data_IF_578941570264
#
_entry.id   IF_578941570264
#
_cell.length_a   1.000
_cell.length_b   1.000
_cell.length_c   1.000
_cell.angle_alpha   90.00
_cell.angle_beta   90.00
_cell.angle_gamma   90.00
#
_symmetry.space_group_name_H-M   'P 1'
#
loop_
_entity.id
_entity.type
_entity.pdbx_description
1 polymer ?
#
# COMPACT_ATOMS: atom_id res chain seq x y z
N UNK A 1 35.79 30.46 16.46
CA UNK A 1 36.73 29.24 16.11
C UNK A 1 36.36 28.00 15.29
N UNK A 2 36.41 28.26 14.10
CA UNK A 2 35.81 27.46 12.51
C UNK A 2 37.07 26.32 13.09
N UNK A 3 36.90 24.86 13.00
CA UNK A 3 37.46 23.79 12.29
C UNK A 3 37.04 23.44 11.05
N UNK A 4 37.88 22.95 10.11
CA UNK A 4 37.72 22.73 8.46
C UNK A 4 37.64 21.05 8.31
N UNK A 5 36.37 21.28 7.38
CA UNK A 5 35.93 20.11 6.81
C UNK A 5 37.04 18.76 6.00
N UNK A 6 37.50 18.02 5.70
CA UNK A 6 38.00 17.46 5.15
C UNK A 6 37.75 16.94 4.11
N UNK A 7 38.50 16.90 2.65
CA UNK A 7 37.91 16.69 1.30
C UNK A 7 38.26 15.16 1.09
N UNK A 8 37.65 14.00 0.60
CA UNK A 8 37.73 12.96 0.53
C UNK A 8 37.73 13.01 -1.68
N UNK A 9 39.12 12.88 -2.32
CA UNK A 9 38.81 12.81 -3.55
C UNK A 9 39.78 11.52 -3.71
N UNK A 10 38.98 10.58 -4.90
CA UNK A 10 39.90 9.89 -5.64
C UNK A 10 40.65 8.33 -5.26
N UNK A 11 39.79 7.14 -5.36
CA UNK A 11 40.21 6.34 -5.63
C UNK A 11 40.09 5.78 -7.34
N UNK A 12 41.34 5.44 -8.19
CA UNK A 12 41.24 5.07 -9.43
C UNK A 12 41.78 3.59 -9.41
N UNK A 13 40.75 2.95 -9.88
CA UNK A 13 41.47 1.23 -9.81
C UNK A 13 42.10 1.33 -11.90
N UNK A 14 43.29 1.30 -11.54
CA UNK A 14 44.20 0.71 -12.78
C UNK A 14 43.65 -0.93 -13.53
N UNK A 15 43.09 -0.81 -14.42
CA UNK A 15 42.50 -2.10 -15.28
C UNK A 15 43.78 -2.69 -15.99
N UNK A 16 44.49 -4.02 -15.89
CA UNK A 16 45.58 -4.20 -16.82
C UNK A 16 44.76 -5.17 -17.57
N UNK A 17 45.91 -5.49 -19.01
CA UNK A 17 45.90 -5.51 -20.28
C UNK A 17 46.11 -7.11 -19.87
N UNK A 18 45.42 -8.06 -21.10
CA UNK A 18 46.14 -8.94 -21.55
C UNK A 18 45.26 -10.24 -21.83
N UNK A 19 44.76 -10.59 -23.39
CA UNK A 19 44.53 -11.53 -23.81
C UNK A 19 43.94 -11.64 -25.16
N UNK A 20 44.66 -11.47 -26.22
CA UNK A 20 43.86 -11.39 -27.75
C UNK A 20 43.59 -13.45 -28.00
N UNK A 21 42.57 -13.23 -28.71
CA UNK A 21 41.86 -14.63 -29.31
C UNK A 21 42.35 -14.87 -30.48
N UNK A 22 43.46 -15.87 -30.99
CA UNK A 22 43.33 -16.44 -32.48
C UNK A 22 41.89 -16.28 -33.39
N UNK A 23 42.63 -16.46 -34.52
CA UNK A 23 41.78 -16.17 -36.18
C UNK A 23 41.69 -17.58 -36.50
N UNK A 24 40.57 -17.95 -36.24
CA UNK A 24 39.99 -18.87 -37.18
C UNK A 24 38.87 -18.86 -38.36
N UNK A 25 39.42 -19.21 -39.56
CA UNK A 25 39.23 -19.42 -40.72
C UNK A 25 37.57 -19.36 -40.70
N UNK A 26 36.56 -18.37 -41.90
CA UNK A 26 35.27 -18.60 -42.38
C UNK A 26 35.51 -19.85 -43.52
N UNK A 27 34.26 -20.35 -43.40
CA UNK A 27 33.20 -21.03 -44.78
C UNK A 27 32.22 -22.10 -43.78
N UNK A 28 30.93 -21.74 -43.51
CA UNK A 28 29.84 -22.23 -43.66
C UNK A 28 28.85 -21.79 -42.78
N UNK A 29 28.60 -20.51 -43.05
CA UNK A 29 27.05 -19.81 -42.44
C UNK A 29 26.77 -18.81 -43.91
N UNK A 30 25.73 -19.76 -44.43
CA UNK A 30 24.78 -19.29 -45.52
C UNK A 30 23.64 -19.60 -45.69
N UNK A 31 23.01 -20.83 -44.87
CA UNK A 31 21.59 -21.79 -44.72
C UNK A 31 21.13 -21.97 -43.54
N UNK A 32 21.57 -21.32 -42.36
CA UNK A 32 20.38 -21.17 -40.76
C UNK A 32 20.01 -20.38 -40.89
N UNK A 33 20.25 -19.28 -41.12
CA UNK A 33 19.91 -17.91 -40.36
C UNK A 33 18.18 -17.71 -41.13
N UNK A 34 17.89 -18.24 -42.01
CA UNK A 34 16.59 -17.62 -42.78
C UNK A 34 15.13 -18.74 -41.86
N UNK A 35 15.28 -19.90 -40.97
CA UNK A 35 14.77 -20.45 -40.50
C UNK A 35 14.20 -19.81 -39.07
N UNK A 36 15.59 -19.79 -38.23
CA UNK A 36 15.75 -18.95 -36.76
C UNK A 36 14.44 -17.76 -37.05
N UNK A 37 15.10 -17.20 -38.04
CA UNK A 37 14.85 -15.26 -38.14
C UNK A 37 13.07 -15.77 -38.40
N UNK A 38 12.34 -16.59 -39.30
CA UNK A 38 11.00 -16.73 -39.12
C UNK A 38 10.53 -17.41 -37.79
N UNK A 39 10.69 -17.96 -37.50
CA UNK A 39 10.40 -18.57 -35.69
C UNK A 39 10.27 -17.61 -34.85
N UNK A 40 11.62 -16.47 -34.93
CA UNK A 40 11.52 -15.76 -33.53
C UNK A 40 10.53 -14.56 -34.43
N UNK A 41 10.30 -14.37 -35.58
CA UNK A 41 9.62 -13.48 -35.73
C UNK A 41 7.87 -13.52 -35.97
N UNK A 42 7.41 -14.77 -35.75
CA UNK A 42 6.54 -15.60 -35.95
C UNK A 42 5.90 -15.85 -34.48
N UNK A 43 7.38 -16.31 -33.11
CA UNK A 43 6.93 -15.96 -31.69
C UNK A 43 6.72 -14.18 -31.19
N UNK A 44 7.67 -13.44 -32.07
CA UNK A 44 7.25 -12.18 -31.32
C UNK A 44 5.81 -11.75 -31.99
N UNK A 45 5.44 -12.19 -32.71
CA UNK A 45 3.93 -11.77 -33.48
C UNK A 45 2.62 -12.43 -32.46
N UNK A 46 2.89 -13.55 -31.96
CA UNK A 46 2.50 -14.08 -30.84
C UNK A 46 2.41 -13.15 -29.56
N UNK A 47 3.18 -12.66 -29.04
CA UNK A 47 3.78 -12.22 -27.73
C UNK A 47 2.74 -10.99 -27.69
N UNK A 48 1.99 -10.69 -29.00
CA UNK A 48 1.18 -9.27 -28.89
C UNK A 48 0.46 -9.24 -28.21
N UNK A 49 0.23 -8.75 -27.14
CA UNK A 49 -0.66 -8.91 -25.79
C UNK A 49 -2.35 -8.76 -26.87
N UNK A 50 -3.33 -9.61 -26.28
CA UNK A 50 -4.11 -9.64 -26.36
C UNK A 50 -4.56 -8.01 -25.36
N UNK A 51 -4.03 -6.97 -25.94
CA UNK A 51 -4.89 -5.82 -25.29
C UNK A 51 -6.54 -5.33 -25.80
N UNK A 52 -7.34 -5.57 -24.57
CA UNK A 52 -8.93 -5.43 -24.91
C UNK A 52 -9.11 -4.90 -25.85
N UNK A 53 -10.71 -4.96 -26.35
CA UNK A 53 -11.24 -3.76 -27.76
C UNK A 53 -10.60 -2.76 -26.93
N UNK A 54 -9.90 -1.50 -27.68
CA UNK A 54 -10.37 -0.16 -27.75
C UNK A 54 -11.16 0.44 -26.92
N UNK A 55 -11.28 0.86 -25.60
CA UNK A 55 -12.51 1.24 -25.49
C UNK A 55 -12.89 2.91 -26.35
N UNK A 56 -14.00 2.78 -26.37
CA UNK A 56 -14.41 4.22 -27.37
C UNK A 56 -15.81 4.78 -27.00
N UNK A 57 -16.26 4.13 -25.99
CA UNK A 57 -17.66 4.84 -24.95
C UNK A 57 -17.17 5.77 -24.00
N UNK A 58 -18.16 7.06 -24.28
CA UNK A 58 -17.93 8.04 -23.52
C UNK A 58 -17.69 8.13 -21.93
N UNK A 59 -16.60 8.03 -20.93
CA UNK A 59 -17.12 7.84 -19.49
C UNK A 59 -17.87 8.99 -18.63
N UNK A 60 -18.20 9.80 -19.33
CA UNK A 60 -19.17 10.64 -18.80
C UNK A 60 -20.67 9.82 -18.39
N UNK A 61 -21.07 9.68 -19.98
CA UNK A 61 -22.22 8.73 -20.06
C UNK A 61 -21.89 7.44 -19.88
N UNK A 62 -21.05 6.43 -18.69
CA UNK A 62 -20.88 5.24 -18.65
C UNK A 62 -21.89 4.84 -17.83
N UNK A 63 -22.75 3.77 -17.59
CA UNK A 63 -23.21 3.54 -16.85
C UNK A 63 -22.60 2.36 -15.63
N UNK A 64 -22.09 3.63 -14.45
CA UNK A 64 -21.61 2.85 -13.32
C UNK A 64 -23.03 2.39 -12.83
N UNK A 65 -22.38 1.14 -12.32
CA UNK A 65 -23.46 0.28 -11.40
C UNK A 65 -22.83 -0.51 -10.01
N UNK A 66 -21.35 -0.21 -9.66
CA UNK A 66 -20.80 -1.28 -8.68
C UNK A 66 -19.70 0.07 -8.25
N UNK A 67 -19.39 0.51 -6.29
CA UNK A 67 -18.60 1.12 -6.12
C UNK A 67 -17.53 0.60 -5.12
N UNK A 68 -16.76 0.98 -4.40
CA UNK A 68 -16.19 0.95 -3.65
C UNK A 68 -15.27 1.88 -3.25
N UNK A 69 -15.35 1.98 -1.68
CA UNK A 69 -14.10 3.02 -1.23
C UNK A 69 -12.75 2.90 -0.82
N UNK A 70 -11.63 3.64 -0.42
CA UNK A 70 -10.49 2.94 -0.26
C UNK A 70 -9.94 3.92 0.63
N UNK A 71 -8.84 3.65 1.52
CA UNK A 71 -8.08 4.57 2.87
C UNK A 71 -7.02 3.44 3.44
N UNK A 72 -6.35 4.43 3.56
CA UNK A 72 -5.02 3.62 4.07
C UNK A 72 -4.81 4.59 5.46
N UNK A 73 -4.20 3.79 6.13
CA UNK A 73 -3.12 4.65 7.37
C UNK A 73 -3.97 5.61 8.16
N UNK A 74 -5.31 4.73 8.44
CA UNK A 74 -6.36 5.65 9.42
C UNK A 74 -6.42 4.73 10.89
N UNK A 75 -5.53 4.02 11.28
CA UNK A 75 -5.56 3.63 12.62
C UNK A 75 -5.11 5.26 13.78
N UNK A 76 -6.10 5.58 14.36
CA UNK A 76 -5.66 6.24 15.32
C UNK A 76 -4.94 5.73 16.42
N UNK A 77 -3.80 6.70 17.02
CA UNK A 77 -3.33 6.36 18.11
C UNK A 77 -3.73 6.67 19.28
N UNK A 78 -4.94 6.91 19.75
CA UNK A 78 -5.56 7.27 20.60
C UNK A 78 -6.93 6.74 20.48
N UNK A 79 -7.78 6.50 21.61
CA UNK A 79 -8.58 5.50 21.73
C UNK A 79 -9.62 6.49 21.79
N UNK A 80 -9.72 7.95 21.59
CA UNK A 80 -10.94 8.94 21.53
C UNK A 80 -10.49 10.45 20.99
N UNK A 81 -10.79 10.92 19.85
CA UNK A 81 -10.44 12.33 19.30
C UNK A 81 -9.14 12.03 18.10
N UNK A 82 -8.62 13.25 18.26
CA UNK A 82 -7.56 13.24 17.13
C UNK A 82 -6.20 12.53 16.84
N UNK A 83 -6.01 12.27 15.59
CA UNK A 83 -4.90 11.70 15.33
C UNK A 83 -3.71 12.27 16.47
N UNK A 84 -2.54 12.19 16.16
CA UNK A 84 -1.46 13.12 15.98
C UNK A 84 -1.59 14.02 17.92
N UNK A 85 -1.60 13.47 18.77
CA UNK A 85 -1.30 13.67 20.10
C UNK A 85 0.18 14.33 20.11
N UNK A 86 0.98 14.59 19.04
CA UNK A 86 2.25 15.41 19.33
C UNK A 86 2.36 16.61 18.73
N UNK A 87 3.55 17.55 19.53
CA UNK A 87 3.94 18.58 19.96
C UNK A 87 2.95 19.93 19.16
N UNK A 88 2.76 20.76 19.44
CA UNK A 88 2.95 22.39 18.73
C UNK A 88 2.73 22.53 16.99
N UNK A 89 3.25 21.45 16.38
CA UNK A 89 3.47 21.96 14.86
C UNK A 89 2.39 20.96 14.27
N UNK A 90 1.16 21.09 14.35
CA UNK A 90 0.08 20.41 13.94
C UNK A 90 -0.78 21.47 13.37
N UNK A 91 -1.62 21.55 12.08
CA UNK A 91 -2.31 22.41 11.53
C UNK A 91 -3.80 21.77 12.14
N UNK A 92 -5.12 22.42 12.02
CA UNK A 92 -5.82 22.15 12.50
C UNK A 92 -6.90 20.53 12.05
N UNK A 93 -6.05 20.61 11.01
CA UNK A 93 -6.60 19.56 9.92
C UNK A 93 -6.04 18.22 10.64
N UNK A 94 -5.42 17.93 11.57
CA UNK A 94 -4.75 16.96 12.14
C UNK A 94 -5.71 16.48 13.40
N UNK A 95 -6.21 17.83 14.00
CA UNK A 95 -7.37 17.68 15.21
C UNK A 95 -8.15 16.23 14.33
N UNK A 96 -8.33 15.30 14.86
CA UNK A 96 -9.67 14.10 14.82
C UNK A 96 -9.55 13.84 13.67
N UNK A 97 -8.38 13.80 12.69
CA UNK A 97 -8.17 13.54 11.04
C UNK A 97 -9.13 12.44 10.50
N UNK A 98 -8.69 11.31 11.54
CA UNK A 98 -10.09 10.14 11.43
C UNK A 98 -11.40 9.99 11.91
N UNK A 99 -11.79 11.30 12.72
CA UNK A 99 -13.60 11.48 12.75
C UNK A 99 -13.61 12.47 11.58
N UNK A 100 -12.79 13.22 10.94
CA UNK A 100 -13.28 13.91 9.80
C UNK A 100 -13.37 13.05 8.26
N UNK A 101 -12.27 12.00 8.38
CA UNK A 101 -12.84 11.12 7.30
C UNK A 101 -13.79 10.50 7.45
N UNK A 102 -14.22 9.62 8.49
CA UNK A 102 -15.42 8.85 8.18
C UNK A 102 -16.69 9.97 8.14
N UNK A 103 -16.19 11.08 8.63
CA UNK A 103 -17.83 11.98 8.57
C UNK A 103 -17.65 11.73 6.78
N UNK A 104 -16.59 12.34 6.14
CA UNK A 104 -16.79 12.62 4.36
C UNK A 104 -17.38 11.11 3.89
N UNK A 105 -16.50 10.13 4.24
CA UNK A 105 -16.82 8.68 3.81
C UNK A 105 -18.43 8.33 4.63
N UNK A 106 -18.84 8.52 5.36
CA UNK A 106 -20.78 8.24 5.30
C UNK A 106 -21.20 9.85 4.93
N UNK A 107 -20.75 10.67 4.82
CA UNK A 107 -21.41 11.87 3.43
C UNK A 107 -21.51 11.47 2.36
N UNK A 108 -20.35 10.59 1.56
CA UNK A 108 -20.40 10.29 0.38
C UNK A 108 -21.20 8.97 0.17
N UNK A 109 -20.89 8.12 0.74
CA UNK A 109 -22.02 7.10 0.60
C UNK A 109 -23.39 7.20 0.80
N UNK A 110 -24.01 8.18 1.80
CA UNK A 110 -25.24 8.42 1.56
C UNK A 110 -25.72 9.49 0.18
N UNK A 111 -25.02 10.18 0.15
CA UNK A 111 -25.27 10.90 -1.73
C UNK A 111 -24.81 9.95 -2.69
N UNK A 112 -24.33 9.10 -2.70
CA UNK A 112 -23.70 7.99 -3.73
C UNK A 112 -24.97 7.57 -4.72
N UNK A 113 -24.75 7.75 -5.95
CA UNK A 113 -25.83 6.89 -6.95
C UNK A 113 -25.41 5.73 -6.48
N UNK A 114 -24.80 5.11 -6.77
CA UNK A 114 -24.30 3.68 -6.51
C UNK A 114 -23.47 3.80 -5.34
N UNK A 115 -24.31 3.07 -4.37
CA UNK A 115 -24.03 3.51 -2.87
C UNK A 115 -22.57 1.76 -3.23
N UNK A 116 -21.63 2.24 -2.06
CA UNK A 116 -20.25 1.84 -1.65
C UNK A 116 -20.61 0.10 -1.31
N UNK A 117 -20.02 -0.98 -1.94
CA UNK A 117 -20.49 -2.60 -1.66
C UNK A 117 -18.92 -3.20 -0.61
N UNK A 118 -17.99 -2.33 -1.26
CA UNK A 118 -16.62 -2.93 0.25
C UNK A 118 -16.38 -1.34 0.49
N UNK A 119 -14.95 -1.58 1.34
CA UNK A 119 -13.97 -0.58 1.62
C UNK A 119 -12.80 -1.37 1.98
N UNK A 120 -11.57 -0.60 1.12
CA UNK A 120 -10.36 -1.44 0.81
C UNK A 120 -9.38 -0.61 1.58
N UNK A 121 -9.13 -1.25 2.71
CA UNK A 121 -8.40 -1.12 3.94
C UNK A 121 -6.72 -0.71 3.84
N UNK A 122 -5.71 0.37 3.26
CA UNK A 122 -4.67 -0.21 2.92
C UNK A 122 -3.15 -0.71 4.04
N UNK A 123 -4.19 -0.97 5.29
CA UNK A 123 -2.92 -1.13 6.20
C UNK A 123 -2.26 -0.09 7.53
N UNK A 124 -1.79 -0.54 8.12
CA UNK A 124 -1.62 0.92 9.24
C UNK A 124 -2.91 0.74 10.27
N UNK A 125 -3.44 -0.30 10.35
CA UNK A 125 -5.06 -0.40 10.78
C UNK A 125 -5.27 0.22 12.29
N UNK A 126 -3.84 0.03 13.25
CA UNK A 126 -3.67 0.35 14.15
C UNK A 126 -2.65 0.85 14.85
N UNK A 127 -2.20 2.48 14.86
CA UNK A 127 -0.44 2.97 15.31
C UNK A 127 -0.93 2.78 16.85
N UNK A 128 0.47 2.78 17.32
CA UNK A 128 1.62 2.77 16.83
C UNK A 128 1.93 1.05 16.40
N UNK A 129 1.35 0.47 17.25
CA UNK A 129 2.16 -1.13 18.11
C UNK A 129 0.96 -2.08 17.29
N UNK A 130 0.35 -2.17 16.34
CA UNK A 130 -1.04 -2.88 16.19
C UNK A 130 -1.87 -3.28 17.39
N UNK A 131 -1.74 -4.56 17.18
CA UNK A 131 -2.74 -4.95 18.76
C UNK A 131 -2.16 -5.78 19.48
N UNK A 132 -1.84 -5.43 20.46
CA UNK A 132 -1.00 -6.07 21.65
C UNK A 132 -1.33 -6.93 22.66
N UNK A 133 -2.65 -7.19 22.84
CA UNK A 133 -2.95 -8.64 23.59
C UNK A 133 -4.45 -8.92 22.86
N UNK A 134 -4.77 -10.23 23.34
CA UNK A 134 -5.83 -11.07 22.83
C UNK A 134 -6.99 -10.02 23.81
N UNK A 135 -6.63 -9.74 25.08
CA UNK A 135 -7.55 -9.12 26.38
C UNK A 135 -7.17 -7.66 25.65
N UNK A 136 -6.92 -6.66 24.99
CA UNK A 136 -6.93 -5.37 24.37
C UNK A 136 -7.47 -5.50 23.47
N UNK A 137 -7.92 -6.47 22.76
CA UNK A 137 -7.95 -6.52 21.28
C UNK A 137 -9.31 -5.64 21.05
N UNK A 138 -10.51 -6.46 21.16
CA UNK A 138 -12.03 -5.95 21.52
C UNK A 138 -12.48 -4.35 21.96
N UNK A 139 -11.89 -3.86 22.68
CA UNK A 139 -11.52 -2.80 22.94
C UNK A 139 -10.35 -1.69 22.24
N UNK A 140 -9.62 -1.96 21.60
CA UNK A 140 -8.90 -1.59 20.57
C UNK A 140 -9.61 -1.46 19.38
N UNK A 141 -10.44 -2.32 19.12
CA UNK A 141 -11.25 -2.29 17.71
C UNK A 141 -12.40 -1.22 17.72
N UNK A 142 -13.19 -1.51 19.06
CA UNK A 142 -14.50 -0.36 19.53
C UNK A 142 -14.17 0.54 19.08
N UNK A 143 -12.72 1.10 20.07
CA UNK A 143 -12.49 2.86 20.24
C UNK A 143 -11.78 3.14 18.52
N UNK A 144 -10.93 2.25 17.95
CA UNK A 144 -9.91 3.05 17.04
C UNK A 144 -11.32 2.57 15.28
N UNK A 145 -12.07 1.53 15.42
CA UNK A 145 -12.80 1.37 14.19
C UNK A 145 -14.24 0.93 14.47
N UNK A 146 -14.95 0.55 15.42
CA UNK A 146 -16.45 0.10 15.59
C UNK A 146 -16.92 2.31 15.59
N UNK A 147 -16.34 2.18 16.83
CA UNK A 147 -16.68 4.15 16.94
C UNK A 147 -16.50 4.88 16.12
N UNK A 148 -15.63 5.22 15.49
CA UNK A 148 -15.18 6.36 14.44
C UNK A 148 -15.85 5.80 13.10
N UNK A 149 -15.97 4.97 12.13
CA UNK A 149 -16.59 4.64 11.32
C UNK A 149 -18.05 3.85 11.22
N UNK A 150 -18.45 4.08 12.21
CA UNK A 150 -20.16 4.45 12.92
C UNK A 150 -21.17 5.13 12.43
N UNK A 151 -20.64 6.06 11.20
CA UNK A 151 -22.08 6.26 10.28
C UNK A 151 -22.96 5.97 9.55
N UNK A 152 -24.51 5.64 9.91
CA UNK A 152 -25.36 4.78 9.27
C UNK A 152 -24.81 4.64 8.04
N UNK A 153 -24.41 5.43 7.08
CA UNK A 153 -24.15 4.60 5.26
C UNK A 153 -22.88 3.81 5.41
N UNK A 154 -21.92 3.61 6.05
CA UNK A 154 -20.91 3.15 6.15
C UNK A 154 -20.88 1.51 7.35
N UNK A 155 -20.89 1.75 8.11
CA UNK A 155 -21.40 1.42 9.62
C UNK A 155 -21.21 -0.28 9.10
N UNK A 156 -21.87 -0.66 8.34
CA UNK A 156 -22.60 -2.35 7.50
C UNK A 156 -21.85 -2.67 6.61
N UNK A 157 -21.09 -1.71 5.43
CA UNK A 157 -20.28 -1.96 4.11
C UNK A 157 -19.11 -2.75 5.09
N UNK A 158 -18.66 -3.95 4.31
CA UNK A 158 -17.58 -4.44 4.70
C UNK A 158 -16.20 -4.09 4.13
N UNK A 159 -15.26 -3.88 4.91
CA UNK A 159 -13.97 -3.55 4.87
C UNK A 159 -13.13 -4.89 4.52
N UNK A 160 -12.59 -4.73 3.89
CA UNK A 160 -10.92 -5.73 3.42
C UNK A 160 -9.25 -5.50 3.21
N UNK A 161 -8.79 -6.18 4.26
CA UNK A 161 -7.91 -4.81 4.91
C UNK A 161 -6.61 -5.80 4.72
N UNK A 162 -5.30 -4.94 4.88
CA UNK A 162 -4.19 -5.43 4.90
C UNK A 162 -3.49 -5.11 5.98
N UNK A 163 -2.13 -5.65 6.12
CA UNK A 163 -1.61 -5.36 6.94
C UNK A 163 0.10 -4.62 7.11
N UNK A 164 -0.23 -3.14 7.39
CA UNK A 164 1.56 -2.39 7.71
C UNK A 164 2.15 -2.87 8.45
N UNK A 165 2.79 -1.81 8.59
CA UNK A 165 4.47 -2.11 9.39
C UNK A 165 3.90 -1.70 10.79
N UNK A 166 3.09 -1.06 10.92
CA UNK A 166 2.81 -0.62 12.66
C UNK A 166 1.89 -1.98 13.50
N UNK A 167 1.09 -2.71 12.45
CA UNK A 167 0.06 -3.29 13.15
C UNK A 167 0.93 -5.03 12.88
N UNK A 168 2.20 -4.48 12.69
CA UNK A 168 3.17 -6.08 13.19
C UNK A 168 3.97 -5.56 14.24
N UNK A 169 3.61 -4.15 15.13
CA UNK A 169 4.28 -3.83 16.06
C UNK A 169 5.40 -1.91 15.30
N UNK A 170 5.91 -2.01 14.70
CA UNK A 170 6.42 -0.99 14.02
C UNK A 170 7.65 -1.04 14.33
N UNK A 171 8.43 0.12 14.86
CA UNK A 171 10.31 0.00 15.23
C UNK A 171 10.36 -0.67 16.55
N UNK A 172 9.14 -1.51 17.40
CA UNK A 172 9.25 -1.33 19.31
C UNK A 172 9.15 -2.48 19.06
N UNK A 173 7.43 -3.13 19.34
CA UNK A 173 6.95 -3.88 19.91
C UNK A 173 6.77 -5.30 19.42
N UNK A 174 7.05 -6.04 18.50
CA UNK A 174 6.63 -6.72 17.73
C UNK A 174 5.65 -8.34 19.30
N UNK A 175 6.93 -8.38 20.48
CA UNK A 175 6.47 -9.42 21.43
C UNK A 175 5.46 -8.33 22.68
N UNK A 176 4.76 -6.98 22.62
CA UNK A 176 4.77 -6.17 23.19
C UNK A 176 3.18 -7.29 23.65
N UNK A 177 3.66 -7.06 25.00
CA UNK A 177 1.96 -7.77 25.87
C UNK A 177 1.08 -6.36 26.45
N UNK A 178 1.19 -5.08 26.22
CA UNK A 178 0.97 -4.04 27.21
C UNK A 178 2.27 -3.03 27.88
N UNK A 179 3.40 -3.69 27.97
CA UNK A 179 4.21 -2.73 28.41
C UNK A 179 5.12 -3.01 27.18
N UNK A 180 5.43 -0.99 26.97
CA UNK A 180 5.76 0.21 26.23
C UNK A 180 7.17 -0.32 25.57
N UNK A 181 7.97 -1.03 26.17
CA UNK A 181 9.62 -1.61 26.28
C UNK A 181 9.28 -3.31 26.22
N UNK A 182 8.37 -4.03 26.37
CA UNK A 182 8.71 -5.21 26.02
C UNK A 182 9.70 -5.80 24.86
N UNK A 183 10.44 -6.80 24.61
CA UNK A 183 11.40 -7.41 24.23
C UNK A 183 11.09 -8.98 23.36
N UNK A 184 11.32 -9.55 22.35
CA UNK A 184 11.36 -10.74 22.44
C UNK A 184 12.54 -11.32 23.28
N UNK A 185 11.99 -12.50 23.85
CA UNK A 185 12.93 -12.94 24.81
C UNK A 185 14.00 -14.11 24.02
N UNK A 186 13.63 -14.20 22.40
CA UNK A 186 14.52 -15.36 21.91
C UNK A 186 13.73 -15.33 20.78
N UNK A 187 14.32 -16.11 19.32
CA UNK A 187 13.62 -16.12 18.31
C UNK A 187 12.38 -16.59 18.16
N UNK A 188 11.81 -17.88 18.69
CA UNK A 188 10.73 -18.05 18.84
C UNK A 188 9.64 -17.58 18.87
N UNK A 189 9.75 -16.19 20.43
CA UNK A 189 8.60 -15.65 20.72
C UNK A 189 9.11 -14.22 19.89
N UNK A 190 10.04 -14.27 18.94
CA UNK A 190 9.65 -13.14 18.11
C UNK A 190 8.76 -13.01 16.63
N UNK A 191 9.05 -15.15 16.58
CA UNK A 191 8.36 -15.46 15.02
C UNK A 191 6.68 -15.27 15.70
N UNK A 192 6.37 -16.05 16.90
CA UNK A 192 5.02 -16.23 17.69
C UNK A 192 4.86 -14.45 17.64
N UNK A 193 5.15 -13.64 18.35
CA UNK A 193 4.77 -12.45 17.96
C UNK A 193 4.24 -11.66 16.49
N UNK A 194 4.98 -12.36 15.68
CA UNK A 194 4.61 -11.85 14.44
C UNK A 194 2.99 -12.09 14.13
N UNK A 195 3.11 -13.65 14.29
CA UNK A 195 1.48 -14.48 14.45
C UNK A 195 0.67 -14.14 14.72
N UNK A 196 1.12 -13.87 16.10
CA UNK A 196 0.07 -13.30 16.81
C UNK A 196 -0.58 -11.50 16.21
N UNK A 197 0.10 -10.72 15.95
CA UNK A 197 -0.14 -9.46 15.55
C UNK A 197 -1.03 -10.19 14.22
N UNK A 198 -1.22 -10.98 13.47
CA UNK A 198 -1.56 -10.37 12.54
C UNK A 198 -3.09 -11.72 13.02
N UNK A 199 -2.84 -12.42 13.73
CA UNK A 199 -3.95 -13.59 14.11
C UNK A 199 -5.03 -12.84 14.97
N UNK A 200 -4.72 -11.79 16.12
CA UNK A 200 -5.34 -10.91 16.54
C UNK A 200 -6.49 -9.91 15.60
N UNK A 201 -5.90 -9.70 14.85
CA UNK A 201 -6.55 -8.94 13.93
C UNK A 201 -7.66 -9.50 12.86
N UNK A 202 -6.95 -10.71 12.27
CA UNK A 202 -7.56 -11.63 11.52
C UNK A 202 -9.03 -12.03 12.33
N UNK A 203 -9.15 -12.58 13.28
CA UNK A 203 -9.74 -13.26 14.05
C UNK A 203 -10.80 -12.22 14.83
N UNK A 204 -10.46 -11.02 14.91
CA UNK A 204 -11.62 -9.95 15.33
C UNK A 204 -12.91 -10.20 14.01
N UNK A 205 -14.35 -10.01 15.40
CA UNK A 205 -15.63 -10.03 14.64
C UNK A 205 -16.41 -9.25 15.12
N UNK A 206 -16.36 -8.46 14.25
CA UNK A 206 -16.93 -7.46 13.96
C UNK A 206 -18.50 -6.98 14.40
N UNK A 207 -19.41 -6.16 15.50
CA UNK A 207 -20.50 -6.62 16.05
C UNK A 207 -21.51 -6.23 15.03
N UNK A 208 -20.83 -5.28 14.07
CA UNK A 208 -21.45 -4.69 12.79
C UNK A 208 -21.39 -5.42 11.72
N UNK A 209 -22.04 -6.41 11.16
CA UNK A 209 -22.65 -7.78 10.51
C UNK A 209 -21.08 -7.83 10.00
N UNK A 210 -20.27 -8.44 11.11
CA UNK A 210 -18.99 -8.70 10.53
C UNK A 210 -18.40 -7.83 9.34
N UNK A 211 -18.43 -6.65 9.58
CA UNK A 211 -17.33 -6.17 8.26
C UNK A 211 -16.34 -6.01 8.40
N UNK A 212 -15.45 -6.59 9.54
CA UNK A 212 -13.92 -6.62 9.22
C UNK A 212 -13.52 -7.94 8.54
N UNK A 213 -12.80 -7.76 7.56
CA UNK A 213 -12.45 -9.03 6.51
C UNK A 213 -10.93 -9.08 6.52
N UNK A 214 -10.14 -9.64 7.01
CA UNK A 214 -8.42 -9.93 6.95
C UNK A 214 -8.52 -11.49 7.47
N UNK A 215 -8.80 -12.05 5.79
CA UNK A 215 -8.69 -13.28 6.00
C UNK A 215 -7.68 -14.04 6.04
N UNK A 216 -6.25 -13.69 5.27
CA UNK A 216 -5.33 -14.19 5.01
C UNK A 216 -3.89 -13.43 5.07
N UNK A 217 -2.53 -13.42 4.69
CA UNK A 217 -1.64 -12.53 4.17
C UNK A 217 -2.26 -12.54 2.85
N UNK A 218 -2.53 -13.39 1.88
CA UNK A 218 -2.88 -13.09 0.62
C UNK A 218 -4.29 -13.86 0.63
N UNK A 219 -5.32 -12.94 -0.05
CA UNK A 219 -6.84 -13.22 -0.14
C UNK A 219 -7.10 -12.79 -1.58
N UNK A 220 -8.59 -13.11 -1.92
CA UNK A 220 -9.20 -12.33 -3.15
C UNK A 220 -10.17 -11.80 -2.87
N UNK A 221 -11.13 -10.88 -2.52
CA UNK A 221 -12.29 -10.60 -2.29
C UNK A 221 -12.91 -10.32 -3.80
N UNK A 222 -13.91 -10.87 -4.29
CA UNK A 222 -14.93 -10.79 -4.98
C UNK A 222 -15.95 -9.68 -5.41
N UNK A 223 -16.77 -8.74 -5.51
CA UNK A 223 -18.14 -7.71 -5.53
C UNK A 223 -17.98 -7.68 -7.06
N UNK A 224 -19.23 -8.11 -6.98
CA UNK A 224 -20.25 -7.87 -8.33
C UNK A 224 -22.01 -7.21 -8.46
N UNK A 225 -22.13 -6.22 -9.35
CA UNK A 225 -23.30 -5.90 -9.74
C UNK A 225 -23.79 -7.19 -10.73
N UNK A 226 -24.73 -8.48 -10.26
CA UNK A 226 -25.58 -9.35 -11.16
C UNK A 226 -26.07 -8.88 -11.86
N UNK A 227 -26.91 -7.57 -11.44
CA UNK A 227 -27.57 -6.73 -12.77
C UNK A 227 -26.98 -6.73 -14.20
N UNK A 228 -25.57 -5.90 -14.03
CA UNK A 228 -25.06 -5.44 -14.91
C UNK A 228 -23.79 -6.37 -14.97
N UNK A 229 -23.61 -7.44 -14.50
CA UNK A 229 -22.21 -8.12 -15.08
C UNK A 229 -21.01 -7.63 -14.58
N UNK A 230 -21.07 -6.37 -14.05
CA UNK A 230 -20.03 -5.88 -14.03
C UNK A 230 -19.28 -5.96 -11.81
N UNK A 231 -17.93 -6.38 -12.41
CA UNK A 231 -17.22 -7.18 -10.98
C UNK A 231 -16.28 -6.47 -10.89
N UNK A 232 -16.07 -6.64 -9.82
CA UNK A 232 -14.18 -6.35 -9.04
C UNK A 232 -13.37 -7.46 -8.36
N UNK A 233 -12.33 -7.96 -8.47
CA UNK A 233 -11.78 -8.76 -7.90
C UNK A 233 -10.39 -7.90 -7.18
N UNK A 234 -10.42 -8.15 -5.85
CA UNK A 234 -9.75 -7.06 -5.29
C UNK A 234 -8.63 -8.08 -4.24
N UNK A 235 -7.32 -8.30 -4.97
CA UNK A 235 -6.41 -8.98 -4.31
C UNK A 235 -5.51 -8.35 -3.52
N UNK A 236 -5.94 -8.75 -2.11
CA UNK A 236 -4.70 -8.19 -0.99
C UNK A 236 -4.21 -9.14 -0.70
N UNK A 237 -2.72 -8.39 -0.63
CA UNK A 237 -1.33 -8.62 -0.36
C UNK A 237 -1.04 -8.29 0.57
N UNK A 238 0.69 -9.27 1.01
CA UNK A 238 1.04 -8.70 2.23
C UNK A 238 2.82 -8.28 1.52
N UNK A 239 2.42 -7.02 1.95
CA UNK A 239 4.12 -6.19 1.45
C UNK A 239 4.99 -5.68 2.67
N UNK A 240 4.97 -6.24 3.78
CA UNK A 240 6.03 -6.60 4.35
C UNK A 240 6.82 -7.49 4.51
N UNK A 241 7.67 -7.27 3.52
CA UNK A 241 8.73 -7.95 3.01
C UNK A 241 9.93 -7.14 3.05
N UNK A 242 11.31 -8.70 3.08
CA UNK A 242 12.48 -8.21 3.09
C UNK A 242 13.07 -7.03 2.30
N UNK A 243 12.53 -6.95 1.33
CA UNK A 243 13.35 -5.54 0.50
C UNK A 243 12.71 -3.88 0.76
N UNK A 244 11.45 -4.31 1.49
CA UNK A 244 10.90 -2.93 1.84
C UNK A 244 11.79 -1.94 3.39
N UNK A 245 11.70 -0.90 3.45
CA UNK A 245 12.57 -0.64 4.09
C UNK A 245 12.27 -0.40 5.46
N UNK A 246 10.59 -0.88 5.97
CA UNK A 246 10.04 -1.12 7.19
C UNK A 246 10.42 -2.22 7.73
N UNK A 247 10.69 -3.15 7.24
CA UNK A 247 11.08 -4.71 7.33
C UNK A 247 12.09 -4.75 8.44
N UNK A 248 13.11 -3.88 8.01
CA UNK A 248 14.53 -3.54 9.13
C UNK A 248 14.27 -3.10 10.60
N UNK A 249 13.12 -2.01 10.26
CA UNK A 249 12.92 -1.74 11.44
C UNK A 249 11.86 -2.39 12.66
N UNK A 250 11.12 -3.54 12.15
CA UNK A 250 10.22 -4.12 12.77
C UNK A 250 10.98 -5.25 13.32
N UNK A 251 11.78 -5.93 12.30
CA UNK A 251 13.11 -6.98 12.78
C UNK A 251 13.98 -6.35 13.69
N UNK A 252 14.56 -4.98 13.85
CA UNK A 252 15.66 -4.63 14.97
C UNK A 252 14.60 -4.73 16.00
N UNK A 253 13.54 -4.14 16.10
CA UNK A 253 12.90 -3.65 17.50
C UNK A 253 13.31 -2.92 17.88
N UNK A 254 13.95 -1.60 17.66
CA UNK A 254 15.30 -0.79 17.82
C UNK A 254 14.01 0.13 19.18
N UNK A 255 13.40 0.42 19.00
CA UNK A 255 13.27 1.35 20.56
C UNK A 255 12.77 0.48 21.36
N UNK A 256 12.72 -0.67 21.47
CA UNK A 256 13.01 -1.80 23.11
C UNK A 256 14.42 -2.22 23.44
N UNK A 257 15.22 -2.21 22.65
CA UNK A 257 16.45 -2.20 22.80
C UNK A 257 17.36 -1.07 23.27
N UNK A 258 16.75 0.52 22.58
CA UNK A 258 17.01 1.75 22.79
C UNK A 258 16.60 2.49 24.11
N UNK A 259 15.65 1.46 25.08
CA UNK A 259 14.88 2.04 25.93
C UNK A 259 14.27 3.60 25.26
N UNK A 260 13.24 3.32 24.25
CA UNK A 260 13.05 4.74 24.06
C UNK A 260 13.67 5.15 22.86
N UNK A 261 15.12 5.25 22.83
CA UNK A 261 16.08 6.37 22.12
C UNK A 261 15.87 6.28 20.69
N UNK A 262 14.89 7.20 20.07
CA UNK A 262 14.60 7.41 18.47
C UNK A 262 15.95 7.47 17.69
N UNK A 263 16.96 8.29 18.37
CA UNK A 263 17.45 8.70 17.55
C UNK A 263 19.12 7.77 16.68
N UNK A 264 18.82 6.73 17.69
CA UNK A 264 19.62 5.81 17.12
C UNK A 264 19.55 4.58 15.96
N UNK A 265 17.73 5.11 16.01
CA UNK A 265 17.17 4.09 15.34
C UNK A 265 16.84 4.07 13.69
N UNK A 266 17.14 5.02 13.44
CA UNK A 266 16.81 5.41 12.17
C UNK A 266 18.27 5.01 10.95
N UNK A 267 19.49 4.62 11.14
CA UNK A 267 20.01 4.26 10.97
C UNK A 267 20.73 2.74 11.54
N UNK A 268 19.96 2.06 12.34
CA UNK A 268 20.20 0.81 12.98
C UNK A 268 19.66 -0.33 11.99
N UNK A 269 20.82 -0.81 12.37
CA UNK A 269 21.30 -2.19 11.11
C UNK A 269 21.85 -3.58 11.88
N UNK A 270 21.02 -4.68 11.01
CA UNK A 270 21.62 -5.96 11.43
C UNK A 270 23.14 -6.14 12.24
N UNK A 271 23.10 -6.65 13.35
CA UNK A 271 23.66 -6.72 14.56
C UNK A 271 24.49 -5.65 15.17
N UNK A 272 24.13 -4.11 15.04
CA UNK A 272 23.83 -3.44 15.80
C UNK A 272 23.56 -3.82 17.44
N UNK A 273 23.73 -3.26 18.24
CA UNK A 273 23.18 -3.54 19.88
C UNK A 273 21.92 -2.63 19.76
N UNK A 274 21.46 -2.12 19.33
CA UNK A 274 19.63 -1.58 19.32
C UNK A 274 19.17 -2.54 17.92
N UNK A 275 19.48 -3.46 17.10
CA UNK A 275 18.84 -4.50 16.87
C UNK A 275 19.17 -5.88 17.34
N UNK A 276 18.05 -6.28 17.60
CA UNK A 276 17.54 -7.57 18.32
C UNK A 276 18.71 -7.70 19.68
N UNK A 277 19.46 -6.29 20.19
CA UNK A 277 20.86 -6.45 21.29
C UNK A 277 21.53 -6.98 20.39
N UNK A 278 21.87 -7.36 19.45
CA UNK A 278 23.16 -7.87 18.44
C UNK A 278 22.78 -8.91 18.23
N UNK A 279 21.45 -9.71 18.35
CA UNK A 279 21.50 -10.81 17.70
C UNK A 279 20.91 -11.33 16.42
N UNK A 280 22.30 -11.65 15.27
CA UNK A 280 22.45 -11.53 14.48
C UNK A 280 21.21 -12.73 14.06
N UNK A 281 20.86 -13.95 14.54
CA UNK A 281 19.85 -15.43 14.45
C UNK A 281 18.29 -14.91 14.53
N UNK A 282 18.05 -13.85 15.47
CA UNK A 282 17.22 -13.36 15.81
C UNK A 282 16.44 -12.24 14.42
N UNK A 283 17.44 -11.25 13.79
CA UNK A 283 17.02 -10.69 13.08
C UNK A 283 17.00 -11.14 11.90
N UNK A 284 17.64 -12.49 11.64
CA UNK A 284 17.50 -12.97 10.52
C UNK A 284 16.34 -14.09 10.02
N UNK A 285 15.89 -14.53 11.08
CA UNK A 285 14.92 -15.28 10.99
C UNK A 285 13.52 -14.59 10.83
N UNK A 286 13.63 -13.23 11.24
CA UNK A 286 12.15 -12.04 11.12
C UNK A 286 12.81 -11.92 9.46
N UNK A 287 13.43 -11.45 9.25
CA UNK A 287 13.77 -10.73 8.00
C UNK A 287 13.28 -12.15 6.52
N UNK A 288 13.91 -13.50 7.19
CA UNK A 288 13.33 -14.43 6.54
C UNK A 288 11.64 -14.96 6.30
N UNK A 289 11.05 -14.45 7.49
CA UNK A 289 9.71 -14.49 7.31
C UNK A 289 9.21 -13.52 6.93
N UNK A 290 9.33 -12.39 7.17
CA UNK A 290 9.10 -11.04 5.77
C UNK A 290 9.31 -11.59 4.39
N UNK A 291 10.29 -12.15 4.08
CA UNK A 291 10.44 -12.54 2.64
C UNK A 291 9.39 -13.66 2.07
N UNK A 292 9.69 -14.30 3.31
CA UNK A 292 8.56 -15.62 2.63
C UNK A 292 6.88 -15.54 2.59
N UNK A 293 7.01 -13.98 3.50
CA UNK A 293 5.13 -13.66 3.25
C UNK A 293 5.44 -12.96 1.82
N UNK A 294 6.22 -11.74 1.89
CA UNK A 294 6.32 -11.13 0.31
C UNK A 294 6.47 -12.25 -0.76
N UNK A 295 7.36 -13.11 -1.23
CA UNK A 295 7.12 -14.19 -2.00
C UNK A 295 5.97 -15.17 -2.27
N UNK A 296 5.35 -15.97 -1.15
CA UNK A 296 4.25 -15.80 -1.23
C UNK A 296 3.05 -15.37 -2.08
N UNK A 297 2.71 -13.73 -1.23
CA UNK A 297 1.98 -13.33 -2.14
C UNK A 297 2.12 -12.76 -3.38
N UNK A 298 3.48 -12.62 -4.19
CA UNK A 298 3.67 -12.57 -5.24
C UNK A 298 3.40 -13.82 -5.97
N UNK A 299 3.37 -14.69 -5.29
CA UNK A 299 3.21 -16.06 -6.39
C UNK A 299 1.60 -16.51 -6.53
N UNK A 300 1.23 -16.29 -5.60
CA UNK A 300 -0.26 -16.64 -5.04
C UNK A 300 -1.16 -15.35 -6.08
N UNK A 301 -0.66 -14.10 -6.22
CA UNK A 301 -1.00 -12.71 -6.78
C UNK A 301 -0.86 -13.45 -8.80
N UNK A 302 -0.06 -14.03 -8.47
CA UNK A 302 0.63 -14.38 -10.20
C UNK A 302 -0.25 -15.34 -10.44
N UNK A 303 -0.73 -16.27 -9.62
CA UNK A 303 -1.44 -17.28 -10.06
C UNK A 303 -2.99 -16.81 -10.28
N UNK A 304 -3.48 -16.22 -9.22
CA UNK A 304 -4.92 -15.69 -9.20
C UNK A 304 -4.97 -14.41 -9.73
N UNK A 305 -4.47 -13.98 -10.18
CA UNK A 305 -4.74 -12.72 -11.50
C UNK A 305 -5.24 -13.55 -12.66
N UNK A 306 -4.27 -14.52 -12.85
CA UNK A 306 -4.78 -15.37 -14.22
C UNK A 306 -5.99 -15.98 -14.10
N UNK A 307 -6.61 -16.34 -13.17
CA UNK A 307 -7.65 -17.40 -13.31
C UNK A 307 -8.90 -16.12 -13.18
N UNK A 308 -8.66 -14.66 -12.85
CA UNK A 308 -9.70 -13.70 -12.42
C UNK A 308 -10.70 -13.56 -13.55
N UNK A 309 -12.01 -13.44 -13.62
CA UNK A 309 -12.35 -13.30 -15.04
C UNK A 309 -13.49 -11.81 -14.67
N UNK A 310 -13.20 -11.11 -13.50
CA UNK A 310 -13.64 -9.84 -12.85
C UNK A 310 -13.58 -9.09 -14.12
N UNK A 311 -14.31 -8.03 -14.43
CA UNK A 311 -14.17 -7.07 -15.36
C UNK A 311 -13.19 -6.06 -15.03
N UNK A 312 -12.75 -5.84 -13.23
CA UNK A 312 -11.68 -5.50 -12.65
C UNK A 312 -10.63 -5.48 -11.69
N UNK A 313 -10.04 -5.76 -11.99
CA UNK A 313 -8.57 -5.92 -11.43
C UNK A 313 -7.75 -5.17 -10.23
N UNK A 314 -7.85 -5.36 -9.36
CA UNK A 314 -7.85 -4.06 -7.90
C UNK A 314 -6.65 -4.81 -7.30
N UNK A 315 -5.33 -4.45 -7.13
CA UNK A 315 -4.41 -5.35 -6.20
C UNK A 315 -4.59 -4.03 -4.51
N UNK A 316 -4.76 -4.30 -3.85
CA UNK A 316 -4.59 -3.64 -1.94
C UNK A 316 -3.56 -4.20 -1.40
N UNK A 317 -2.70 -3.46 -1.23
CA UNK A 317 -1.73 -3.32 -0.09
C UNK A 317 -1.28 -2.16 0.54
N UNK A 318 -0.20 -2.37 1.62
CA UNK A 318 0.33 -1.14 2.22
C UNK A 318 1.17 -0.80 1.41
N UNK A 319 2.36 -0.97 0.88
CA UNK A 319 3.84 -0.42 0.78
C UNK A 319 3.83 -0.28 -1.22
N UNK A 320 3.80 1.14 -1.55
CA UNK A 320 3.85 0.58 -3.23
C UNK A 320 5.00 -0.42 -3.74
N UNK A 321 5.05 -0.79 -4.68
CA UNK A 321 5.92 -1.95 -5.08
C UNK A 321 7.14 -0.84 -5.60
N UNK A 322 7.07 -0.02 -5.98
CA UNK A 322 9.04 1.19 -6.28
C UNK A 322 8.80 2.19 -5.73
N UNK A 323 7.99 2.78 -4.93
CA UNK A 323 8.50 4.26 -4.17
C UNK A 323 8.86 3.75 -2.45
N UNK A 324 8.25 2.11 -2.31
CA UNK A 324 8.52 1.67 -1.08
C UNK A 324 9.89 0.56 -0.93
N UNK A 325 9.86 0.25 -2.14
CA UNK A 325 11.03 -0.67 -2.44
C UNK A 325 12.53 -0.09 -2.74
N UNK A 326 13.22 -1.08 -2.19
CA UNK A 326 14.47 -1.08 -3.40
C UNK A 326 14.50 -1.79 -4.74
N UNK A 327 15.41 -1.40 -5.47
CA UNK A 327 15.29 -1.69 -6.87
C UNK A 327 15.01 -3.18 -7.17
N UNK A 328 15.52 -3.95 -6.48
CA UNK A 328 15.63 -5.93 -6.14
C UNK A 328 14.01 -5.92 -6.32
N UNK A 329 13.46 -5.57 -5.28
CA UNK A 329 12.16 -5.98 -4.99
C UNK A 329 10.76 -5.41 -5.52
N UNK A 330 11.31 -4.05 -6.00
CA UNK A 330 10.35 -3.36 -7.16
C UNK A 330 10.46 -4.31 -8.34
N UNK A 331 11.51 -4.94 -9.17
CA UNK A 331 11.52 -5.78 -9.90
C UNK A 331 10.94 -6.61 -9.82
N UNK A 332 11.09 -7.55 -8.56
CA UNK A 332 9.94 -8.86 -8.46
C UNK A 332 8.59 -8.21 -8.51
N UNK A 333 8.20 -7.02 -8.44
CA UNK A 333 6.91 -6.89 -8.44
C UNK A 333 6.22 -6.83 -9.66
N UNK A 334 7.64 -6.02 -10.30
CA UNK A 334 6.84 -5.31 -11.36
C UNK A 334 6.84 -7.12 -13.04
N UNK A 335 7.83 -7.95 -12.24
CA UNK A 335 7.90 -9.01 -13.04
C UNK A 335 6.08 -10.16 -12.46
N UNK A 336 5.97 -9.74 -11.81
CA UNK A 336 4.28 -10.20 -11.55
C UNK A 336 3.29 -9.06 -12.21
N UNK A 337 3.63 -8.26 -11.95
CA UNK A 337 2.56 -7.12 -12.41
C UNK A 337 2.95 -6.84 -14.01
N UNK A 338 3.61 -7.04 -14.97
CA UNK A 338 3.61 -7.21 -16.51
C UNK A 338 2.81 -8.00 -17.12
N UNK A 339 1.97 -7.50 -17.71
CA UNK A 339 1.17 -8.60 -18.63
C UNK A 339 -0.09 -9.35 -17.70
N UNK A 340 -0.27 -8.63 -16.67
CA UNK A 340 -1.36 -9.46 -15.23
C UNK A 340 -2.81 -9.01 -16.03
N UNK A 341 -2.70 -8.01 -16.34
CA UNK A 341 -4.16 -7.59 -16.54
C UNK A 341 -4.75 -6.75 -15.47
N UNK A 342 -4.12 -6.23 -14.84
CA UNK A 342 -4.37 -5.34 -13.08
C UNK A 342 -4.81 -4.27 -13.64
N UNK A 343 -5.48 -3.35 -13.08
CA UNK A 343 -5.95 -2.19 -13.85
C UNK A 343 -5.45 -1.25 -12.99
N UNK A 344 -5.42 -1.06 -11.05
CA UNK A 344 -5.03 -0.30 -10.39
C UNK A 344 -4.06 -1.03 -9.18
N UNK A 345 -3.24 -0.56 -8.91
CA UNK A 345 -2.49 -1.13 -7.52
C UNK A 345 -2.58 -0.02 -6.11
N UNK A 346 -3.62 0.08 -5.13
CA UNK A 346 -3.72 0.94 -4.54
C UNK A 346 -2.52 0.37 -2.86
N UNK A 347 -2.37 1.29 -2.36
CA UNK A 347 -1.66 1.27 -0.95
C UNK A 347 -1.67 2.51 -0.75
N UNK A 348 -0.90 2.53 0.56
CA UNK A 348 -1.03 3.46 1.63
C UNK A 348 0.98 3.80 2.28
N UNK A 349 0.97 3.78 3.35
CA UNK A 349 2.77 4.07 3.91
C UNK A 349 2.96 5.21 4.38
N UNK A 350 3.51 6.19 3.16
CA UNK A 350 3.16 7.58 3.00
C UNK A 350 2.25 8.70 3.55
N UNK A 351 1.93 8.94 4.26
CA UNK A 351 0.47 9.88 4.60
C UNK A 351 0.30 10.65 4.09
N UNK A 352 0.44 10.91 2.73
CA UNK A 352 -0.16 11.64 1.26
C UNK A 352 -0.67 10.69 0.17
N UNK A 353 -1.08 11.31 -0.89
CA UNK A 353 -2.22 11.06 -2.09
C UNK A 353 -1.52 11.71 -3.36
N UNK A 354 -1.59 10.24 -4.10
CA UNK A 354 -0.53 11.19 -5.59
C UNK A 354 -1.08 9.74 -6.51
N UNK A 355 -1.92 9.86 -7.73
CA UNK A 355 -2.12 8.89 -8.90
C UNK A 355 -0.49 9.00 -10.00
N UNK A 356 -0.09 7.66 -10.14
CA UNK A 356 0.62 7.73 -10.78
C UNK A 356 0.02 6.42 -12.14
N UNK A 357 0.61 6.55 -13.22
CA UNK A 357 0.48 5.32 -14.36
C UNK A 357 1.82 4.74 -14.84
N UNK A 358 1.59 3.42 -15.35
CA UNK A 358 2.74 2.80 -15.90
C UNK A 358 1.88 2.46 -17.41
N UNK A 359 2.76 2.96 -18.43
CA UNK A 359 2.41 3.17 -19.70
C UNK A 359 2.70 1.14 -20.23
N UNK A 360 4.06 1.02 -19.49
CA UNK A 360 4.18 -0.52 -20.18
C UNK A 360 3.35 -1.60 -19.61
N UNK A 361 3.29 -1.24 -18.17
CA UNK A 361 1.84 -2.24 -17.79
C UNK A 361 0.52 -1.89 -17.80
N UNK A 362 -0.20 -0.74 -18.24
CA UNK A 362 -1.04 -0.13 -18.43
C UNK A 362 -1.73 -0.43 -16.91
N UNK A 363 -0.86 -0.24 -15.81
CA UNK A 363 -1.19 -0.18 -14.19
C UNK A 363 -1.42 0.88 -13.81
N UNK A 364 -2.82 1.86 -12.98
CA UNK A 364 -3.05 3.08 -11.89
C UNK A 364 -2.04 2.80 -10.57
N UNK A 365 -1.03 3.45 -10.63
CA UNK A 365 -0.45 2.87 -8.94
C UNK A 365 -1.03 4.31 -7.86
N UNK A 366 -1.85 4.56 -6.93
CA UNK A 366 -2.84 4.97 -6.00
C UNK A 366 -1.73 4.64 -4.85
N UNK A 367 -1.19 5.73 -4.38
CA UNK A 367 -0.82 6.27 -3.16
C UNK A 367 -2.51 6.93 -2.53
N UNK A 368 -2.67 6.24 -1.24
CA UNK A 368 -3.92 6.54 -0.52
C UNK A 368 -3.68 6.64 1.06
N UNK A 369 -2.34 7.26 1.59
CA UNK A 369 -2.05 7.16 3.15
C UNK A 369 -2.46 8.40 4.05
N UNK A 370 -3.17 9.00 3.76
CA UNK A 370 -4.01 9.73 4.56
C UNK A 370 -5.35 10.04 5.02
N UNK A 371 -5.32 8.50 5.65
CA UNK A 371 -6.75 8.16 6.08
C UNK A 371 -7.16 8.67 7.60
N UNK A 372 -6.31 9.45 8.50
CA UNK A 372 -6.11 10.21 9.51
C UNK A 372 -5.84 9.32 11.09
N UNK A 373 -5.01 8.39 10.79
CA UNK A 373 -4.86 7.62 11.54
C UNK A 373 -3.21 8.07 12.59
N UNK A 374 -2.59 8.87 11.73
CA UNK A 374 -1.49 10.20 12.01
C UNK A 374 -1.29 11.36 10.94
N UNK A 375 -0.28 11.95 11.47
CA UNK A 375 -0.12 13.56 10.57
C UNK A 375 -0.01 13.12 9.30
N UNK A 376 -0.57 13.85 8.60
CA UNK A 376 -0.48 13.98 6.76
C UNK A 376 1.09 13.93 6.46
N UNK A 377 1.75 13.74 5.34
CA UNK A 377 2.62 13.61 4.63
C UNK A 377 2.66 14.30 2.93
N UNK A 378 3.33 14.68 2.63
CA UNK A 378 3.66 15.15 1.40
C UNK A 378 3.61 13.81 0.63
N UNK A 379 3.18 13.25 -0.52
CA UNK A 379 3.00 11.67 -1.44
C UNK A 379 4.61 11.48 -1.44
N UNK A 380 4.86 10.39 -1.88
CA UNK A 380 6.00 10.21 -1.99
C UNK A 380 6.24 10.17 -3.50
N UNK A 381 7.96 10.54 -3.37
CA UNK A 381 8.38 10.66 -5.16
C UNK A 381 8.74 9.69 -6.05
N UNK A 382 8.67 9.26 -7.15
CA UNK A 382 9.04 8.25 -7.96
C UNK A 382 10.95 8.28 -7.87
N UNK A 383 11.29 7.28 -7.28
CA UNK A 383 12.81 7.17 -7.46
C UNK A 383 13.13 6.65 -8.70
N UNK A 384 14.50 7.47 -8.43
CA UNK A 384 15.17 7.85 -10.12
C UNK A 384 14.96 6.29 -10.87
N UNK A 385 15.21 5.11 -10.17
CA UNK A 385 15.04 3.79 -10.76
C UNK A 385 13.81 3.36 -11.60
N UNK A 386 12.99 4.06 -11.05
CA UNK A 386 11.37 3.70 -11.39
C UNK A 386 11.02 4.48 -12.45
N UNK A 387 11.85 5.67 -12.38
CA UNK A 387 11.15 7.12 -13.47
C UNK A 387 10.84 6.62 -15.40
N UNK A 388 11.41 5.18 -15.43
CA UNK A 388 10.52 4.82 -17.11
C UNK A 388 9.75 3.50 -16.75
N UNK A 389 9.07 3.36 -16.02
CA UNK A 389 7.97 3.15 -15.77
C UNK A 389 7.26 3.70 -14.87
N UNK A 390 6.80 4.37 -14.07
CA UNK A 390 5.91 5.60 -13.51
C UNK A 390 6.03 6.91 -14.00
N UNK A 391 4.92 7.42 -14.14
CA UNK A 391 4.66 8.91 -14.41
C UNK A 391 3.73 9.39 -14.07
N UNK A 392 4.00 10.19 -12.86
CA UNK A 392 2.65 11.22 -11.79
C UNK A 392 1.79 11.56 -12.83
N UNK A 393 0.77 11.58 -12.71
CA UNK A 393 -0.33 11.94 -13.13
C UNK A 393 -1.23 12.86 -11.90
N UNK A 394 -0.85 13.14 -10.74
CA UNK A 394 -1.66 13.45 -9.94
C UNK A 394 -1.03 13.61 -8.34
N UNK A 395 -1.01 14.56 -7.90
CA UNK A 395 -0.40 14.50 -6.35
C UNK A 395 -1.29 15.51 -5.43
N UNK A 396 -1.57 15.34 -4.50
CA UNK A 396 -2.33 16.17 -3.32
C UNK A 396 -1.42 17.09 -2.07
N UNK A 397 -1.18 18.65 -2.90
CA UNK A 397 -0.55 19.74 -1.83
C UNK A 397 -1.06 20.15 -0.74
N UNK A 398 -2.81 19.68 -0.49
CA UNK A 398 -3.20 20.50 0.65
C UNK A 398 -2.88 20.00 1.74
N UNK A 399 -3.43 20.53 3.01
CA UNK A 399 -2.97 19.36 4.57
C UNK A 399 -4.29 19.02 5.11
N UNK A 400 -5.20 18.64 3.98
CA UNK A 400 -6.91 18.17 4.35
C UNK A 400 -6.48 16.30 4.50
N UNK A 401 -7.28 15.55 5.03
CA UNK A 401 -6.75 14.24 5.12
C UNK A 401 -8.46 13.62 4.32
N UNK A 402 -8.27 12.18 3.70
CA UNK A 402 -9.39 12.13 2.67
C UNK A 402 -9.04 10.42 2.62
N UNK A 403 -9.94 10.31 1.44
CA UNK A 403 -10.06 8.94 0.73
C UNK A 403 -10.35 8.94 -0.57
N UNK A 404 -10.08 7.69 -0.90
CA UNK A 404 -10.25 7.35 -2.57
C UNK A 404 -11.65 7.16 -2.80
N UNK A 405 -12.42 6.85 -3.72
CA UNK A 405 -13.68 6.22 -4.20
C UNK A 405 -13.67 5.78 -5.38
N UNK A 406 -13.67 4.53 -5.77
CA UNK A 406 -14.00 3.97 -6.79
C UNK A 406 -15.38 3.24 -7.67
N UNK A 407 -15.77 3.99 -8.67
CA UNK A 407 -17.13 3.47 -9.62
C UNK A 407 -16.55 3.06 -10.52
N UNK A 408 -17.21 1.93 -10.84
CA UNK A 408 -16.89 1.07 -12.05
C UNK A 408 -18.26 0.30 -12.88
N UNK A 409 -18.21 0.74 -14.58
CA UNK A 409 -19.43 0.61 -15.31
C UNK A 409 -18.18 -1.14 -16.17
N UNK A 410 -18.28 -1.13 -17.66
CA UNK A 410 -18.49 -2.20 -18.34
C UNK A 410 -17.03 -1.63 -19.19
N UNK A 411 -16.64 -0.77 -18.52
CA UNK A 411 -15.58 -0.07 -19.56
C UNK A 411 -14.92 1.02 -18.86
N UNK A 412 -15.38 1.54 -17.90
CA UNK A 412 -14.22 2.45 -17.42
C UNK A 412 -14.64 2.04 -16.30
N UNK A 413 -13.21 2.49 -15.46
CA UNK A 413 -13.20 2.57 -13.67
C UNK A 413 -12.65 4.40 -13.04
N UNK A 414 -14.18 4.89 -12.65
CA UNK A 414 -13.61 6.18 -12.27
C UNK A 414 -13.19 6.33 -10.79
N UNK A 415 -11.61 6.92 -10.75
CA UNK A 415 -11.06 7.08 -8.80
C UNK A 415 -11.52 8.80 -9.00
N UNK A 416 -11.79 8.66 -7.83
CA UNK A 416 -12.03 10.08 -7.10
C UNK A 416 -11.13 9.99 -5.88
N UNK A 417 -10.39 11.49 -5.86
CA UNK A 417 -9.93 11.52 -4.02
C UNK A 417 -11.23 12.56 -3.88
N UNK A 418 -11.60 12.43 -2.60
CA UNK A 418 -12.50 13.25 -1.58
C UNK A 418 -11.56 13.72 -0.25
N UNK A 419 -11.69 14.83 -0.22
CA UNK A 419 -11.97 15.70 1.35
C UNK A 419 -12.44 17.07 1.56
N UNK A 420 -12.30 17.08 2.24
CA UNK A 420 -13.23 18.36 3.22
C UNK A 420 -13.28 19.55 2.39
N UNK A 421 -14.93 20.27 2.36
CA UNK A 421 -14.91 21.40 1.33
C UNK A 421 -14.34 22.19 2.25
N UNK A 422 -14.72 23.68 1.50
CA UNK A 422 -14.22 25.47 2.49
C UNK A 422 -15.57 25.45 3.27
N UNK A 423 -16.25 24.55 3.31
CA UNK A 423 -17.26 24.94 4.92
C UNK A 423 -17.23 23.98 5.94
N UNK A 424 -16.43 23.50 5.82
CA UNK A 424 -15.61 22.89 6.98
C UNK A 424 -14.72 23.69 7.75
N UNK A 425 -14.63 23.74 9.50
CA UNK A 425 -13.82 24.20 10.69
C UNK A 425 -14.13 23.41 11.45
N UNK A 426 -12.59 23.04 11.51
CA UNK A 426 -12.20 21.70 12.49
C UNK A 426 -11.69 22.59 14.01
N UNK A 427 -12.28 22.43 14.93
CA UNK A 427 -11.89 22.58 16.17
C UNK A 427 -11.20 21.45 17.08
N UNK A 428 -10.33 21.92 18.25
CA UNK A 428 -9.95 20.42 19.13
C UNK A 428 -10.98 19.61 19.42
N UNK A 429 -11.05 18.27 19.67
CA UNK A 429 -11.23 17.39 19.79
C UNK A 429 -13.43 17.16 19.57
N UNK A 430 -13.26 17.64 18.27
CA UNK A 430 -14.34 17.84 17.53
C UNK A 430 -15.50 18.70 17.92
N UNK A 431 -15.75 19.39 19.05
CA UNK A 431 -16.38 19.95 19.89
C UNK A 431 -16.97 21.01 19.45
N UNK A 432 -16.70 21.48 18.55
CA UNK A 432 -17.35 22.84 18.10
C UNK A 432 -16.87 22.57 16.54
N UNK A 433 -16.26 22.02 15.29
CA UNK A 433 -16.20 21.50 14.78
C UNK A 433 -17.32 21.89 13.72
N UNK A 434 -17.45 22.61 12.55
CA UNK A 434 -18.40 22.77 12.09
C UNK A 434 -17.89 21.45 10.64
N UNK A 435 -19.53 21.13 10.14
CA UNK A 435 -19.28 19.70 9.31
C UNK A 435 -19.45 20.22 8.29
N UNK A 436 -19.14 20.47 6.91
CA UNK A 436 -19.00 20.76 5.50
C UNK A 436 -19.62 19.81 4.85
N UNK A 437 -19.14 19.78 3.51
CA UNK A 437 -19.25 19.28 2.66
C UNK A 437 -18.38 18.41 2.15
N UNK A 438 -18.52 17.02 0.96
CA UNK A 438 -17.51 16.32 0.39
C UNK A 438 -16.67 17.32 -0.70
N UNK A 439 -15.96 17.27 -0.96
CA UNK A 439 -15.18 18.49 -1.79
C UNK A 439 -14.19 16.91 -2.93
N UNK A 440 -14.49 16.68 -4.24
CA UNK A 440 -13.49 16.15 -5.20
C UNK A 440 -12.20 16.75 -5.46
N UNK A 441 -11.63 16.34 -4.91
CA UNK A 441 -9.76 17.10 -5.53
C UNK A 441 -9.11 16.11 -6.92
N UNK A 442 -9.45 15.31 -6.78
CA UNK A 442 -8.81 14.27 -8.06
C UNK A 442 -9.98 13.72 -8.62
N UNK A 443 -10.16 13.92 -9.76
CA UNK A 443 -10.99 12.68 -10.61
C UNK A 443 -10.25 12.04 -12.23
N UNK A 444 -9.94 10.68 -12.00
CA UNK A 444 -9.68 10.19 -13.63
C UNK A 444 -10.65 9.08 -14.25
N UNK A 445 -10.53 9.20 -15.23
CA UNK A 445 -11.55 7.66 -15.84
C UNK A 445 -10.26 7.08 -16.00
N UNK A 446 -10.22 5.51 -15.98
CA UNK A 446 -9.02 4.55 -16.08
C UNK A 446 -10.00 3.49 -17.43
N UNK A 447 -9.57 3.27 -18.52
CA UNK A 447 -10.39 2.12 -19.38
C UNK A 447 -9.98 1.13 -18.71
N UNK A 448 -10.76 0.09 -19.58
CA UNK A 448 -10.25 -1.51 -19.30
C UNK A 448 -9.79 -1.95 -20.15
N UNK A 449 -9.06 -1.06 -21.27
CA UNK A 449 -8.29 -1.48 -22.20
C UNK A 449 -6.63 -1.99 -21.40
N UNK A 450 -6.33 -1.11 -20.19
CA UNK A 450 -5.28 -0.62 -19.91
C UNK A 450 -4.46 -0.09 -20.40
N UNK A 451 -5.28 1.50 -20.77
CA UNK A 451 -4.54 2.72 -21.46
C UNK A 451 -4.43 3.91 -20.21
N UNK A 452 -3.84 4.59 -20.58
CA UNK A 452 -3.84 5.83 -19.62
C UNK A 452 -5.36 6.76 -19.02
N UNK A 453 -6.08 6.44 -20.13
CA UNK A 453 -7.76 7.28 -19.79
C UNK A 453 -7.31 8.74 -19.43
N UNK A 454 -8.17 9.14 -18.83
CA UNK A 454 -8.24 10.71 -18.57
C UNK A 454 -8.50 11.28 -17.66
N UNK A 455 -8.25 12.79 -17.47
CA UNK A 455 -9.19 13.53 -15.87
C UNK A 455 -10.20 13.70 -15.97
N UNK A 456 -11.33 13.67 -15.09
CA UNK A 456 -12.74 14.06 -15.44
C UNK A 456 -13.57 15.47 -16.20
#
# INVERSE_FOLDING_TARGET
MTRPVPNLNRFILQLSSGEQPEKRTSKSRAMFNCKVLMEAALVLAIMGASRGATVTSDPASAKYSLSAFAIGDWGTTVAKGSCCSRSATYNNFDLNAEDVVASLMNTKAGNAAVKPKVIIGHGDNFYWTGINSLEGRDSRFATTFEEKFSGNNIKTIPWVNVLGNHDYGGASYVCNSGDNNAKCEDTAALLQGLDNKFKWQSQYTSPNDNRWNLDDHFYVRHIEDAASGVSIDIFNVETNDADVHGARLICCQCYGYSNGDSMGCNSVARGDAYCCGGDTAMYDACYDKFAEWGQDSRTQLAEKVKQSKATWKIVNSHYGPYDHYAEVGMNKWFDVLRDSGIHAFLYGHTHGEKHDFSESMGIHFVENGAGGGIQKESASGIPPFATNYATNKWAYTGDEYGFFSLEASKDWLKLQYHTTDDKWSITEKFANTTIGGVAAKHCWYIPADGTEGSAC
#
